data_IF_310218954891
#
_entry.id   IF_310218954891
#
_cell.length_a   1.000
_cell.length_b   1.000
_cell.length_c   1.000
_cell.angle_alpha   90.00
_cell.angle_beta   90.00
_cell.angle_gamma   90.00
#
_symmetry.space_group_name_H-M   'P 1'
#
loop_
_entity.id
_entity.type
_entity.pdbx_description
1 polymer ?
#
# COMPACT_ATOMS: atom_id res chain seq x y z
N UNK A 1 -53.83 -27.44 -5.96
CA UNK A 1 -52.68 -27.65 -6.66
C UNK A 1 -51.64 -27.56 -5.59
N UNK A 2 -50.65 -28.84 -6.29
CA UNK A 2 -49.64 -28.63 -4.97
C UNK A 2 -49.21 -27.71 -4.23
N UNK A 3 -48.84 -27.60 -3.17
CA UNK A 3 -47.92 -26.25 -2.59
C UNK A 3 -46.12 -26.41 -3.07
N UNK A 4 -46.17 -25.47 -4.14
CA UNK A 4 -45.39 -25.28 -4.42
C UNK A 4 -43.54 -24.96 -3.59
N UNK A 5 -43.13 -26.00 -3.07
CA UNK A 5 -41.91 -25.77 -2.18
C UNK A 5 -40.90 -24.49 -2.67
N UNK A 6 -40.78 -24.08 -1.53
CA UNK A 6 -40.00 -22.86 -1.63
C UNK A 6 -38.22 -22.69 -2.41
N UNK A 7 -37.53 -22.50 -2.52
CA UNK A 7 -36.11 -22.43 -3.14
C UNK A 7 -35.28 -22.43 -1.51
N UNK A 8 -35.88 -21.87 -0.47
CA UNK A 8 -34.94 -21.90 0.77
C UNK A 8 -35.74 -23.38 1.16
N UNK A 9 -36.82 -23.80 1.08
CA UNK A 9 -37.00 -25.52 1.39
C UNK A 9 -36.62 -26.43 1.40
N UNK A 10 -36.41 -26.24 -0.06
CA UNK A 10 -35.57 -27.15 -1.21
C UNK A 10 -33.79 -27.10 -0.49
N UNK A 11 -33.09 -25.90 -0.19
CA UNK A 11 -31.95 -26.42 0.10
C UNK A 11 -31.90 -26.94 1.34
N UNK A 12 -33.22 -26.62 2.90
CA UNK A 12 -32.99 -27.25 3.73
C UNK A 12 -33.36 -28.81 3.54
N UNK A 13 -33.77 -29.41 2.55
CA UNK A 13 -34.02 -30.56 2.39
C UNK A 13 -32.81 -31.65 1.68
N UNK A 14 -31.80 -30.27 1.06
CA UNK A 14 -30.49 -30.82 0.58
C UNK A 14 -29.54 -31.00 1.90
N UNK A 15 -29.48 -30.25 2.98
CA UNK A 15 -28.98 -30.34 4.03
C UNK A 15 -29.47 -31.60 4.77
N UNK A 16 -30.35 -31.80 5.31
CA UNK A 16 -31.15 -32.53 5.60
C UNK A 16 -30.64 -34.60 4.66
N UNK A 17 -30.96 -34.69 3.76
CA UNK A 17 -30.20 -35.40 3.02
C UNK A 17 -28.95 -35.77 2.65
N UNK A 18 -28.07 -34.79 3.26
CA UNK A 18 -26.40 -34.63 2.99
C UNK A 18 -26.05 -35.73 5.23
N UNK A 19 -26.89 -35.33 5.51
CA UNK A 19 -26.35 -35.41 7.05
C UNK A 19 -27.19 -37.12 6.90
N UNK A 20 -27.99 -37.51 5.99
CA UNK A 20 -28.51 -38.92 6.11
C UNK A 20 -27.45 -39.79 5.06
N UNK A 21 -26.83 -38.96 4.41
CA UNK A 21 -26.02 -40.19 3.48
C UNK A 21 -25.10 -40.72 4.00
N UNK A 22 -24.60 -40.73 5.23
CA UNK A 22 -23.19 -41.84 5.26
C UNK A 22 -21.45 -41.31 4.99
N UNK A 23 -21.77 -40.10 4.33
CA UNK A 23 -20.82 -39.37 3.62
C UNK A 23 -19.38 -39.21 4.76
N UNK A 24 -18.13 -39.35 4.25
CA UNK A 24 -17.07 -38.74 5.56
C UNK A 24 -17.30 -37.16 5.62
N UNK A 25 -16.97 -37.22 7.41
CA UNK A 25 -17.06 -36.22 8.36
C UNK A 25 -16.58 -34.64 6.65
N UNK A 26 -15.71 -35.09 6.45
CA UNK A 26 -15.05 -33.59 6.31
C UNK A 26 -15.73 -32.90 4.64
N UNK A 27 -16.32 -34.10 4.13
CA UNK A 27 -16.88 -33.72 2.61
C UNK A 27 -18.05 -33.22 3.03
N UNK A 28 -18.74 -33.73 4.13
CA UNK A 28 -20.19 -33.31 4.20
C UNK A 28 -20.20 -32.11 5.10
N UNK A 29 -19.20 -31.92 5.78
CA UNK A 29 -18.85 -30.15 6.26
C UNK A 29 -18.63 -28.86 5.51
N UNK A 30 -17.57 -29.64 4.06
CA UNK A 30 -17.58 -28.74 3.18
C UNK A 30 -19.22 -28.11 2.47
N UNK A 31 -19.91 -29.40 1.97
CA UNK A 31 -20.59 -29.14 1.16
C UNK A 31 -21.98 -28.61 2.02
N UNK A 32 -22.17 -29.01 3.41
CA UNK A 32 -22.67 -28.21 4.49
C UNK A 32 -22.62 -26.75 4.70
N UNK A 33 -21.31 -26.40 4.58
CA UNK A 33 -21.23 -24.98 4.39
C UNK A 33 -21.65 -24.14 3.14
N UNK A 34 -20.95 -24.90 2.10
CA UNK A 34 -21.77 -24.41 0.62
C UNK A 34 -23.14 -23.93 0.64
N UNK A 35 -24.24 -25.05 1.15
CA UNK A 35 -25.52 -24.89 1.19
C UNK A 35 -26.15 -24.08 2.43
N UNK A 36 -25.10 -24.11 3.76
CA UNK A 36 -25.89 -22.98 4.20
C UNK A 36 -25.71 -21.75 4.14
N UNK A 37 -24.45 -21.51 3.35
CA UNK A 37 -24.28 -19.79 2.86
C UNK A 37 -25.35 -19.50 1.53
N UNK A 38 -25.73 -20.68 0.76
CA UNK A 38 -26.87 -20.09 -0.28
C UNK A 38 -28.09 -20.20 0.48
N UNK A 39 -28.22 -21.40 1.74
CA UNK A 39 -29.60 -20.84 2.06
C UNK A 39 -29.60 -19.46 2.82
N UNK A 40 -28.74 -18.79 3.47
CA UNK A 40 -28.54 -17.66 4.23
C UNK A 40 -28.90 -16.66 3.11
N UNK A 41 -28.46 -16.75 1.62
CA UNK A 41 -28.32 -16.25 0.86
C UNK A 41 -29.81 -15.80 0.51
N UNK A 42 -30.40 -17.15 0.34
CA UNK A 42 -32.08 -17.21 -0.22
C UNK A 42 -33.03 -16.61 1.03
N UNK A 43 -32.92 -17.23 1.79
CA UNK A 43 -33.57 -16.90 3.11
C UNK A 43 -33.70 -15.03 3.13
N UNK A 44 -32.24 -14.32 2.68
CA UNK A 44 -32.36 -13.02 3.03
C UNK A 44 -33.40 -12.02 1.60
N UNK A 45 -32.56 -12.94 0.60
CA UNK A 45 -33.48 -12.40 -0.63
C UNK A 45 -35.03 -12.39 -0.35
N UNK A 46 -35.66 -14.04 0.37
CA UNK A 46 -36.96 -13.86 0.39
C UNK A 46 -37.42 -12.88 1.39
N UNK A 47 -36.42 -12.49 2.48
CA UNK A 47 -36.91 -11.44 3.42
C UNK A 47 -37.09 -10.07 2.98
N UNK A 48 -36.45 -9.84 2.30
CA UNK A 48 -36.62 -7.96 1.40
C UNK A 48 -37.59 -8.13 0.94
N UNK A 49 -38.05 -9.26 0.17
CA UNK A 49 -39.23 -9.17 -0.37
C UNK A 49 -40.60 -9.22 0.96
N UNK A 50 -40.56 -9.89 1.30
CA UNK A 50 -41.54 -9.71 2.61
C UNK A 50 -41.62 -8.63 3.14
N UNK A 51 -40.12 -7.94 3.52
CA UNK A 51 -40.32 -6.66 4.05
C UNK A 51 -40.52 -5.34 3.21
N UNK A 52 -40.46 -5.55 2.15
CA UNK A 52 -41.03 -4.54 0.42
C UNK A 52 -42.58 -4.74 0.12
N UNK A 53 -43.23 -5.75 0.25
CA UNK A 53 -44.39 -5.88 0.16
C UNK A 53 -45.59 -5.64 1.79
N UNK A 54 -45.06 -5.80 2.71
CA UNK A 54 -45.52 -5.46 3.98
C UNK A 54 -46.30 -7.02 4.42
N UNK A 55 -45.71 -8.09 3.93
CA UNK A 55 -46.74 -8.93 4.24
C UNK A 55 -45.74 -10.76 3.73
N UNK A 56 -46.45 -11.49 4.51
CA UNK A 56 -45.35 -12.53 4.67
C UNK A 56 -46.18 -13.39 3.54
N UNK A 57 -46.03 -14.29 3.14
CA UNK A 57 -46.20 -15.81 2.54
C UNK A 57 -47.82 -16.07 2.56
N UNK A 58 -48.52 -16.11 1.51
CA UNK A 58 -50.00 -16.61 1.60
C UNK A 58 -50.46 -16.12 2.82
N UNK A 59 -50.19 -14.56 3.32
CA UNK A 59 -50.95 -13.40 3.87
C UNK A 59 -51.57 -12.95 3.48
N UNK A 60 -53.20 -12.49 4.15
CA UNK A 60 -54.09 -11.68 3.53
C UNK A 60 -53.91 -9.96 4.38
N UNK A 61 -53.94 -9.03 3.51
CA UNK A 61 -53.77 -7.76 4.36
C UNK A 61 -53.50 -6.99 3.18
N UNK A 62 -53.76 -5.53 3.67
CA UNK A 62 -52.91 -4.34 3.00
C UNK A 62 -51.76 -4.39 3.14
N UNK A 63 -51.11 -4.44 1.49
CA UNK A 63 -49.61 -4.56 1.45
C UNK A 63 -49.22 -2.92 1.63
N UNK A 64 -47.80 -2.90 2.46
CA UNK A 64 -46.80 -1.67 2.28
C UNK A 64 -46.76 -1.24 0.59
N UNK A 65 -46.71 -1.96 -0.30
CA UNK A 65 -46.59 -1.61 -1.67
C UNK A 65 -47.56 -2.56 -2.27
N UNK A 66 -48.47 -1.51 -3.73
CA UNK A 66 -49.35 -2.74 -4.62
C UNK A 66 -48.14 -3.77 -4.92
N UNK A 67 -49.18 -5.20 -5.60
CA UNK A 67 -48.22 -6.27 -5.79
C UNK A 67 -48.63 -7.51 -5.25
N UNK A 68 -48.18 -8.81 -5.87
CA UNK A 68 -48.03 -9.61 -5.55
C UNK A 68 -46.58 -10.93 -5.94
N UNK A 69 -46.34 -11.77 -5.12
CA UNK A 69 -45.28 -12.77 -5.10
C UNK A 69 -45.76 -13.45 -6.50
N UNK A 70 -44.81 -13.82 -7.40
CA UNK A 70 -45.57 -14.67 -8.76
C UNK A 70 -43.89 -15.76 -9.18
N UNK A 71 -43.86 -16.44 -8.15
CA UNK A 71 -42.89 -17.86 -8.19
C UNK A 71 -41.50 -16.82 -8.33
N UNK A 72 -40.67 -17.47 -8.54
CA UNK A 72 -39.46 -17.30 -8.98
C UNK A 72 -38.64 -16.87 -10.42
N UNK A 73 -37.57 -16.31 -10.63
CA UNK A 73 -36.89 -16.10 -11.37
C UNK A 73 -35.81 -17.44 -12.10
N UNK A 74 -35.28 -17.59 -13.34
CA UNK A 74 -34.64 -18.54 -13.58
C UNK A 74 -32.89 -18.33 -12.34
N UNK A 75 -32.58 -19.29 -11.95
CA UNK A 75 -31.57 -19.28 -10.93
C UNK A 75 -30.52 -18.28 -11.86
N UNK A 76 -29.66 -18.00 -10.77
CA UNK A 76 -28.66 -17.08 -10.86
C UNK A 76 -27.57 -17.33 -10.23
N UNK A 77 -26.28 -17.17 -10.55
CA UNK A 77 -24.98 -18.16 -9.94
C UNK A 77 -24.14 -16.78 -9.46
N UNK A 78 -24.05 -16.66 -8.02
CA UNK A 78 -23.30 -16.22 -7.50
C UNK A 78 -21.86 -16.62 -7.52
N UNK A 79 -20.32 -16.15 -7.26
CA UNK A 79 -19.22 -16.11 -7.50
C UNK A 79 -18.54 -16.10 -5.89
N UNK A 80 -18.33 -16.75 -5.01
CA UNK A 80 -17.93 -16.43 -3.64
C UNK A 80 -16.74 -17.21 -3.18
N UNK A 81 -16.18 -16.73 -2.11
CA UNK A 81 -15.26 -17.68 -1.78
C UNK A 81 -15.43 -18.63 -1.29
N UNK A 82 -16.31 -19.85 -1.00
CA UNK A 82 -16.97 -21.01 -1.19
C UNK A 82 -17.57 -21.38 -2.25
N UNK A 83 -17.19 -20.64 -3.54
CA UNK A 83 -17.23 -21.84 -4.65
C UNK A 83 -18.58 -20.64 -5.17
N UNK A 84 -19.15 -21.49 -6.63
CA UNK A 84 -20.47 -20.80 -6.66
C UNK A 84 -21.49 -21.16 -5.68
N UNK A 85 -22.68 -20.00 -5.88
CA UNK A 85 -23.90 -20.22 -5.20
C UNK A 85 -24.96 -20.23 -6.08
N UNK A 86 -26.05 -20.71 -6.25
CA UNK A 86 -27.13 -20.83 -7.39
C UNK A 86 -28.42 -19.82 -6.34
N UNK A 87 -28.65 -18.93 -6.92
CA UNK A 87 -30.01 -18.09 -5.59
C UNK A 87 -31.07 -18.17 -7.00
N UNK A 88 -32.60 -17.80 -6.26
CA UNK A 88 -33.61 -17.72 -7.11
C UNK A 88 -34.08 -16.49 -6.59
N UNK A 89 -34.20 -15.64 -7.48
CA UNK A 89 -35.14 -13.87 -7.12
C UNK A 89 -36.67 -14.22 -7.06
N UNK A 90 -37.28 -14.12 -6.05
CA UNK A 90 -38.48 -13.92 -6.27
C UNK A 90 -39.29 -12.58 -7.46
N UNK A 91 -40.13 -13.56 -8.03
CA UNK A 91 -40.83 -12.45 -9.01
C UNK A 91 -42.15 -11.66 -8.16
N UNK A 92 -41.91 -10.56 -8.38
CA UNK A 92 -43.25 -9.98 -8.35
C UNK A 92 -43.85 -9.47 -9.43
N UNK A 93 -45.35 -9.29 -9.16
CA UNK A 93 -46.24 -8.63 -10.09
C UNK A 93 -46.74 -7.69 -9.85
N UNK A 94 -47.65 -6.89 -10.64
CA UNK A 94 -48.65 -5.81 -10.49
C UNK A 94 -48.18 -4.72 -9.12
N UNK A 95 -46.63 -4.48 -9.20
CA UNK A 95 -46.22 -3.61 -8.13
C UNK A 95 -46.15 -1.94 -8.76
N UNK A 96 -46.74 -1.35 -7.91
CA UNK A 96 -46.60 0.17 -8.14
C UNK A 96 -45.56 0.78 -8.25
N UNK A 97 -43.71 0.42 -7.91
CA UNK A 97 -42.88 0.26 -8.06
C UNK A 97 -41.73 -0.43 -8.37
N UNK A 98 -40.31 -0.72 -8.72
CA UNK A 98 -39.69 -1.51 -8.81
C UNK A 98 -39.28 -2.20 -7.69
N UNK A 99 -39.33 -3.59 -7.27
CA UNK A 99 -38.44 -4.22 -6.34
C UNK A 99 -36.84 -3.63 -6.90
N UNK A 100 -36.18 -3.28 -6.31
CA UNK A 100 -34.40 -3.60 -6.31
C UNK A 100 -33.96 -3.98 -4.89
N UNK A 101 -33.19 -5.15 -4.99
CA UNK A 101 -32.37 -6.08 -3.58
C UNK A 101 -31.78 -4.87 -3.04
N UNK A 102 -31.36 -5.02 -1.93
CA UNK A 102 -29.98 -4.36 -1.35
C UNK A 102 -29.41 -5.21 -1.39
N UNK A 103 -29.35 -6.60 -1.28
CA UNK A 103 -28.43 -7.72 -1.38
C UNK A 103 -27.83 -8.15 -2.19
N UNK A 104 -28.77 -8.25 -3.36
CA UNK A 104 -28.02 -8.32 -4.70
C UNK A 104 -28.40 -7.27 -5.28
N UNK A 105 -27.22 -6.06 -5.68
CA UNK A 105 -27.95 -5.14 -6.57
C UNK A 105 -28.15 -5.48 -8.31
N UNK A 106 -28.03 -4.74 -9.34
CA UNK A 106 -28.70 -4.86 -10.27
C UNK A 106 -26.75 -5.19 -10.94
N UNK A 107 -26.77 -6.35 -11.45
CA UNK A 107 -25.20 -6.63 -11.87
C UNK A 107 -24.19 -7.67 -11.18
N UNK A 108 -24.58 -7.72 -9.83
CA UNK A 108 -23.97 -8.63 -9.17
C UNK A 108 -23.52 -9.72 -8.78
N UNK A 109 -23.02 -10.22 -9.96
CA UNK A 109 -22.34 -11.65 -9.75
C UNK A 109 -21.28 -12.61 -9.19
N UNK A 110 -20.78 -11.73 -7.97
CA UNK A 110 -19.99 -12.12 -7.36
C UNK A 110 -19.27 -11.40 -5.98
N UNK A 111 -19.07 -11.69 -5.13
CA UNK A 111 -18.90 -10.97 -3.39
C UNK A 111 -17.83 -10.18 -3.43
N UNK A 112 -17.61 -9.14 -2.81
CA UNK A 112 -16.61 -8.13 -2.46
C UNK A 112 -15.21 -9.18 -1.94
N UNK A 113 -15.86 -9.80 -0.89
CA UNK A 113 -14.35 -10.88 -0.80
C UNK A 113 -14.04 -11.83 -1.83
N UNK A 114 -14.23 -11.82 -2.92
CA UNK A 114 -13.43 -12.84 -3.88
C UNK A 114 -12.76 -11.96 -5.04
N UNK A 115 -13.53 -10.44 -4.93
CA UNK A 115 -12.82 -9.38 -5.89
C UNK A 115 -11.29 -9.16 -5.52
N UNK A 116 -11.41 -9.06 -3.92
CA UNK A 116 -10.74 -8.61 -2.84
C UNK A 116 -9.35 -10.12 -2.77
N UNK A 117 -9.32 -10.87 -3.01
CA UNK A 117 -8.92 -12.65 -3.21
C UNK A 117 -8.22 -11.97 -4.81
N UNK A 118 -8.48 -11.81 -5.79
CA UNK A 118 -8.54 -11.79 -6.96
C UNK A 118 -7.30 -10.72 -6.83
N UNK A 119 -7.49 -9.32 -6.04
CA UNK A 119 -6.52 -8.11 -6.27
C UNK A 119 -5.19 -8.90 -5.56
N UNK A 120 -5.73 -9.67 -4.28
CA UNK A 120 -4.26 -9.95 -3.13
C UNK A 120 -3.71 -10.55 -4.59
N UNK A 121 -4.10 -12.14 -5.61
CA UNK A 121 -3.51 -12.40 -5.99
C UNK A 121 -2.69 -12.12 -7.32
N UNK A 122 -3.16 -10.44 -7.49
CA UNK A 122 -2.28 -9.80 -8.77
C UNK A 122 -1.24 -9.24 -8.17
N UNK A 123 -1.80 -8.44 -6.66
CA UNK A 123 -0.61 -7.72 -5.80
C UNK A 123 0.67 -8.98 -5.67
N UNK A 124 0.38 -10.01 -5.11
CA UNK A 124 1.03 -11.37 -5.15
C UNK A 124 2.16 -11.72 -6.37
N UNK A 125 1.88 -11.03 -7.09
CA UNK A 125 2.58 -11.39 -8.98
C UNK A 125 1.87 -12.27 -9.64
N UNK A 126 0.80 -12.63 -9.41
CA UNK A 126 0.29 -14.12 -10.18
C UNK A 126 -0.61 -12.99 -11.33
N UNK A 127 -0.25 -13.92 -12.70
CA UNK A 127 -0.75 -13.62 -13.68
C UNK A 127 -2.11 -13.48 -13.96
N UNK A 128 -2.69 -13.22 -14.96
CA UNK A 128 -4.26 -12.83 -15.11
C UNK A 128 -4.69 -14.52 -15.23
N UNK A 129 -4.14 -15.24 -15.84
CA UNK A 129 -4.15 -16.89 -15.86
C UNK A 129 -3.69 -17.78 -14.59
N UNK A 130 -2.98 -17.09 -13.88
CA UNK A 130 -2.44 -18.02 -12.66
C UNK A 130 -3.64 -17.81 -11.87
N UNK A 131 -4.13 -16.43 -11.85
CA UNK A 131 -5.08 -15.83 -10.73
C UNK A 131 -6.90 -17.17 -10.82
N UNK A 132 -6.96 -17.52 -12.09
CA UNK A 132 -7.98 -17.94 -13.05
C UNK A 132 -7.87 -19.49 -12.46
N UNK A 133 -6.68 -19.90 -12.72
CA UNK A 133 -6.16 -21.24 -12.83
C UNK A 133 -6.15 -21.26 -10.98
N UNK A 134 -5.84 -20.96 -10.04
CA UNK A 134 -5.90 -21.03 -9.06
C UNK A 134 -6.93 -20.82 -8.04
N UNK A 135 -7.84 -20.37 -9.06
CA UNK A 135 -9.54 -20.01 -8.27
C UNK A 135 -10.43 -21.18 -9.05
N UNK A 136 -10.03 -21.95 -10.06
CA UNK A 136 -10.68 -22.79 -10.62
C UNK A 136 -10.12 -24.15 -9.48
N UNK A 137 -8.51 -24.34 -9.16
CA UNK A 137 -8.56 -25.67 -8.62
C UNK A 137 -8.84 -25.17 -6.85
N UNK A 138 -8.43 -24.00 -6.44
CA UNK A 138 -9.10 -24.26 -5.20
C UNK A 138 -11.12 -23.82 -4.91
N UNK A 139 -11.43 -23.52 -6.01
CA UNK A 139 -13.34 -22.87 -5.55
C UNK A 139 -13.79 -23.80 -6.90
N UNK A 140 -13.37 -24.57 -7.64
CA UNK A 140 -14.05 -25.90 -9.23
C UNK A 140 -14.24 -24.65 -9.74
N UNK A 141 -14.00 -25.01 -11.39
CA UNK A 141 -14.24 -25.06 -12.46
C UNK A 141 -14.99 -23.74 -12.46
N UNK A 142 -16.44 -24.03 -11.72
CA UNK A 142 -17.22 -22.65 -12.70
C UNK A 142 -16.76 -21.46 -11.90
N UNK A 143 -16.07 -21.67 -10.44
CA UNK A 143 -15.56 -20.11 -10.10
C UNK A 143 -14.57 -19.41 -10.48
N UNK A 144 -13.58 -20.35 -11.61
CA UNK A 144 -12.88 -19.41 -12.63
C UNK A 144 -13.34 -18.03 -13.43
N UNK A 145 -12.72 -17.21 -12.80
CA UNK A 145 -13.19 -15.62 -13.33
C UNK A 145 -13.04 -16.07 -14.66
N UNK A 146 -13.87 -14.98 -15.73
CA UNK A 146 -13.39 -14.65 -16.79
C UNK A 146 -12.77 -13.64 -16.97
N UNK A 147 -11.78 -14.01 -18.42
CA UNK A 147 -10.71 -12.32 -18.62
C UNK A 147 -11.44 -11.18 -18.29
N UNK A 148 -12.75 -11.03 -18.97
CA UNK A 148 -13.25 -9.54 -18.72
C UNK A 148 -13.75 -9.35 -16.89
N UNK A 149 -13.36 -10.38 -16.02
CA UNK A 149 -13.63 -9.82 -14.66
C UNK A 149 -12.09 -9.28 -13.89
N UNK A 150 -11.51 -10.26 -14.41
CA UNK A 150 -10.23 -9.74 -13.64
C UNK A 150 -9.93 -8.64 -14.38
N UNK A 151 -10.33 -8.31 -15.73
CA UNK A 151 -9.90 -6.55 -16.58
C UNK A 151 -10.35 -5.82 -15.69
N UNK A 152 -11.74 -6.23 -15.08
CA UNK A 152 -12.62 -4.85 -14.42
C UNK A 152 -11.63 -4.77 -13.46
N UNK A 153 -11.07 -5.69 -12.71
CA UNK A 153 -10.28 -5.74 -11.32
C UNK A 153 -9.23 -5.08 -11.23
N UNK A 154 -8.41 -4.80 -12.61
CA UNK A 154 -7.43 -4.40 -12.61
C UNK A 154 -7.71 -3.00 -13.50
N UNK A 155 -9.15 -2.42 -13.96
CA UNK A 155 -9.78 -1.39 -14.25
C UNK A 155 -9.77 -0.72 -12.97
N UNK A 156 -10.67 -1.16 -11.95
CA UNK A 156 -10.45 -0.89 -10.71
C UNK A 156 -9.32 -0.17 -10.10
N UNK A 157 -8.07 -1.35 -9.75
CA UNK A 157 -7.40 -0.70 -9.10
C UNK A 157 -6.34 0.36 -9.77
N UNK A 158 -6.54 0.60 -11.17
CA UNK A 158 -6.10 1.96 -11.75
C UNK A 158 -6.53 2.99 -11.47
N UNK A 159 -8.50 2.52 -11.32
CA UNK A 159 -9.17 3.63 -10.51
C UNK A 159 -8.89 4.21 -9.43
N UNK A 160 -8.77 3.49 -8.53
CA UNK A 160 -7.79 3.95 -7.07
C UNK A 160 -6.62 4.24 -6.85
N UNK A 161 -5.56 4.17 -7.96
CA UNK A 161 -4.49 4.97 -8.03
C UNK A 161 -4.54 5.82 -8.50
N UNK A 162 -5.82 6.44 -9.70
CA UNK A 162 -5.88 7.87 -10.49
C UNK A 162 -6.26 8.73 -9.06
N UNK A 163 -7.04 8.12 -7.96
CA UNK A 163 -7.66 8.93 -7.07
C UNK A 163 -6.39 8.60 -5.69
N UNK A 164 -6.07 8.12 -5.53
CA UNK A 164 -4.93 8.03 -4.74
C UNK A 164 -3.68 9.31 -4.85
N UNK A 165 -3.67 9.07 -6.59
CA UNK A 165 -2.38 10.11 -6.89
C UNK A 165 -2.83 11.63 -7.07
N UNK A 166 -4.13 11.77 -7.09
CA UNK A 166 -5.09 13.50 -6.97
C UNK A 166 -4.98 13.66 -5.64
N UNK A 167 -4.89 13.10 -4.58
CA UNK A 167 -5.19 13.18 -2.88
C UNK A 167 -4.71 13.93 -2.95
N UNK A 168 -5.36 15.37 -1.90
CA UNK A 168 -5.02 16.15 -0.92
C UNK A 168 -3.97 15.95 -0.07
N UNK A 169 -2.65 16.60 0.23
CA UNK A 169 -1.61 15.92 1.27
C UNK A 169 -1.58 17.37 2.18
N UNK A 170 -2.14 18.64 2.19
CA UNK A 170 -2.10 19.66 2.77
C UNK A 170 -2.48 19.16 4.42
N UNK A 171 -3.08 17.90 4.89
CA UNK A 171 -3.09 17.62 6.10
C UNK A 171 -2.33 16.33 6.35
N UNK A 172 -1.13 15.86 5.68
CA UNK A 172 -0.22 15.38 5.76
C UNK A 172 1.67 16.02 6.07
N UNK A 173 1.73 16.22 8.07
CA UNK A 173 3.04 16.89 8.23
C UNK A 173 3.62 15.66 8.16
N UNK A 174 5.50 15.87 7.77
CA UNK A 174 6.17 14.82 8.01
C UNK A 174 7.41 15.28 8.27
N UNK A 175 8.16 14.70 9.60
CA UNK A 175 9.33 15.22 9.60
C UNK A 175 10.40 14.79 8.69
N UNK A 176 10.10 13.25 7.55
CA UNK A 176 11.30 12.80 7.42
C UNK A 176 10.64 12.71 5.98
N UNK A 177 11.38 12.79 4.71
CA UNK A 177 10.69 12.45 3.08
C UNK A 177 11.94 11.49 2.39
N UNK A 178 11.70 10.01 2.28
CA UNK A 178 12.68 9.62 1.62
C UNK A 178 12.35 9.33 0.03
N UNK A 179 13.18 9.67 -0.82
CA UNK A 179 13.10 9.84 -2.69
C UNK A 179 14.25 8.72 -2.63
N UNK A 180 13.53 8.14 -3.49
CA UNK A 180 14.04 7.35 -5.02
C UNK A 180 13.31 6.69 -6.05
N UNK A 181 14.41 6.29 -6.71
CA UNK A 181 13.95 5.89 -7.86
C UNK A 181 14.39 3.91 -8.28
N UNK A 182 13.20 3.22 -9.01
CA UNK A 182 13.67 2.21 -9.19
C UNK A 182 13.46 2.15 -10.59
N UNK A 183 13.05 0.78 -11.58
CA UNK A 183 13.44 1.14 -12.96
C UNK A 183 12.34 -0.64 -13.25
N UNK A 184 11.19 -0.31 -14.20
CA UNK A 184 10.70 -0.89 -14.55
C UNK A 184 10.51 -0.68 -16.22
N UNK A 185 10.62 -2.20 -17.16
CA UNK A 185 9.86 -2.15 -18.33
C UNK A 185 8.67 -2.12 -19.01
N UNK A 186 8.26 -0.82 -19.01
CA UNK A 186 6.94 -0.64 -19.22
C UNK A 186 6.74 -0.08 -20.89
N UNK A 187 7.76 0.02 -21.34
CA UNK A 187 7.34 0.20 -22.88
C UNK A 187 7.48 -0.39 -23.55
N UNK A 188 7.52 -1.03 -24.91
CA UNK A 188 8.12 -1.74 -26.22
C UNK A 188 9.78 -1.91 -26.51
N UNK A 189 10.87 -2.01 -26.39
CA UNK A 189 11.99 -1.67 -27.10
C UNK A 189 11.98 -1.33 -26.15
N UNK A 190 11.98 -0.29 -24.78
CA UNK A 190 12.71 0.17 -23.72
C UNK A 190 13.32 -0.05 -23.00
N UNK A 191 14.63 0.26 -22.63
CA UNK A 191 15.34 0.09 -20.84
C UNK A 191 14.55 0.02 -19.87
N UNK A 192 15.47 -0.23 -18.93
CA UNK A 192 14.49 0.43 -17.15
C UNK A 192 14.31 1.29 -17.57
N UNK A 193 12.71 1.97 -17.31
CA UNK A 193 12.09 3.02 -17.29
C UNK A 193 12.05 3.53 -15.57
N UNK A 194 12.73 4.54 -15.04
CA UNK A 194 12.43 5.15 -13.54
C UNK A 194 10.69 5.67 -13.33
N UNK A 195 10.68 4.44 -12.28
CA UNK A 195 9.18 5.05 -11.12
C UNK A 195 10.05 5.90 -9.97
N UNK A 196 9.51 7.06 -9.80
CA UNK A 196 10.19 7.84 -8.91
C UNK A 196 9.22 7.51 -7.69
N UNK A 197 9.54 7.74 -6.56
CA UNK A 197 8.99 7.39 -5.21
C UNK A 197 9.33 8.06 -3.93
N UNK A 198 8.69 8.57 -3.57
CA UNK A 198 8.23 9.04 -2.13
C UNK A 198 7.76 8.43 -1.24
N UNK A 199 8.21 8.56 0.29
CA UNK A 199 7.81 8.18 1.13
C UNK A 199 7.99 8.81 2.44
N UNK A 200 7.03 9.20 3.47
CA UNK A 200 7.30 9.91 4.91
C UNK A 200 7.13 9.44 5.73
N UNK A 201 7.60 9.60 6.86
CA UNK A 201 7.15 9.45 8.30
C UNK A 201 6.74 10.85 8.92
N UNK A 202 5.59 10.51 9.30
CA UNK A 202 4.72 11.54 9.58
C UNK A 202 5.04 12.18 11.27
N UNK A 203 4.81 12.89 11.78
CA UNK A 203 4.99 13.81 12.83
C UNK A 203 4.64 12.52 14.03
N UNK A 204 3.63 12.13 13.59
CA UNK A 204 2.95 10.61 14.66
C UNK A 204 3.97 9.62 14.60
N UNK A 205 5.31 9.89 13.82
CA UNK A 205 5.73 8.30 13.38
C UNK A 205 5.63 7.21 12.77
N UNK A 206 3.89 7.82 11.63
CA UNK A 206 3.42 6.52 11.44
C UNK A 206 4.54 6.98 10.15
N UNK A 207 4.29 5.72 9.13
CA UNK A 207 5.03 5.89 7.83
C UNK A 207 4.16 6.09 7.07
N UNK A 208 4.05 6.92 5.46
CA UNK A 208 3.10 6.53 4.63
C UNK A 208 3.74 6.97 3.20
N UNK A 209 3.35 6.05 2.13
CA UNK A 209 3.38 6.60 0.70
C UNK A 209 2.68 7.80 0.55
N UNK A 210 4.34 9.08 0.03
CA UNK A 210 3.59 10.09 -0.27
C UNK A 210 3.48 9.90 -1.50
N UNK A 211 4.39 9.91 -2.71
CA UNK A 211 3.92 9.73 -4.07
C UNK A 211 5.02 8.70 -4.67
N UNK A 212 3.86 8.50 -6.41
CA UNK A 212 4.20 7.57 -7.30
C UNK A 212 4.31 8.11 -8.05
N UNK A 213 4.84 8.21 -9.08
CA UNK A 213 5.17 8.71 -10.86
C UNK A 213 6.29 8.15 -11.54
N UNK A 214 6.07 8.01 -13.02
CA UNK A 214 6.72 7.94 -13.70
C UNK A 214 7.99 9.03 -14.01
N UNK A 215 9.03 8.46 -14.82
CA UNK A 215 10.18 9.72 -15.10
C UNK A 215 10.75 9.06 -16.16
N UNK A 216 10.81 10.35 -17.23
CA UNK A 216 11.68 9.81 -18.59
C UNK A 216 12.63 9.19 -18.24
N UNK A 217 13.64 10.15 -17.59
CA UNK A 217 14.82 9.63 -16.91
C UNK A 217 14.52 10.23 -15.77
N UNK A 218 16.12 9.70 -14.82
CA UNK A 218 16.28 10.09 -13.53
C UNK A 218 17.17 11.20 -13.47
N UNK A 219 16.34 12.05 -14.12
CA UNK A 219 16.74 13.52 -13.87
C UNK A 219 16.51 14.65 -13.38
N UNK A 220 17.46 15.99 -13.20
CA UNK A 220 16.73 16.89 -12.58
C UNK A 220 15.07 16.99 -12.90
N UNK A 221 14.35 17.22 -14.07
CA UNK A 221 13.51 17.99 -15.00
C UNK A 221 12.41 17.05 -14.35
N UNK A 222 12.68 15.59 -14.35
CA UNK A 222 11.55 14.25 -13.50
C UNK A 222 11.42 14.92 -12.20
N UNK A 223 12.71 15.01 -11.23
CA UNK A 223 12.53 15.10 -9.76
C UNK A 223 11.61 16.11 -9.51
N UNK A 224 12.22 17.64 -10.51
CA UNK A 224 11.27 19.03 -10.17
C UNK A 224 9.85 18.55 -10.54
N UNK A 225 9.31 18.09 -11.28
CA UNK A 225 8.15 17.74 -11.53
C UNK A 225 7.50 17.25 -10.70
N UNK A 226 8.16 15.77 -10.24
CA UNK A 226 7.30 15.14 -9.30
C UNK A 226 7.32 15.88 -8.03
N UNK A 227 8.43 16.69 -7.67
CA UNK A 227 8.44 17.82 -6.24
C UNK A 227 7.06 18.63 -6.08
N UNK A 228 7.29 19.09 -7.57
CA UNK A 228 6.09 20.25 -7.39
C UNK A 228 4.62 19.75 -7.54
N UNK A 229 4.51 18.68 -8.04
CA UNK A 229 3.07 18.09 -7.74
C UNK A 229 2.95 17.76 -6.29
N UNK A 230 3.42 16.81 -5.50
CA UNK A 230 3.62 16.88 -4.11
C UNK A 230 3.17 18.64 -3.07
N UNK A 231 3.92 19.32 -3.61
CA UNK A 231 3.31 20.65 -3.19
C UNK A 231 2.00 20.94 -3.99
N UNK A 232 2.05 21.38 -4.99
CA UNK A 232 0.54 21.65 -5.69
C UNK A 232 -0.49 20.90 -5.03
N UNK A 233 -0.27 19.40 -4.23
CA UNK A 233 -1.48 18.89 -3.76
C UNK A 233 -1.08 19.34 -2.28
N UNK A 234 -0.41 20.06 -1.89
CA UNK A 234 -0.28 20.44 -0.31
C UNK A 234 0.51 19.98 0.53
N UNK A 235 1.32 19.03 0.19
CA UNK A 235 2.79 18.80 0.75
C UNK A 235 3.93 19.92 1.64
N UNK A 236 3.44 19.71 3.14
CA UNK A 236 4.69 20.58 3.26
C UNK A 236 5.92 20.86 3.60
N UNK A 237 6.98 21.53 3.51
CA UNK A 237 7.78 21.05 3.64
C UNK A 237 8.60 20.33 5.05
N UNK A 238 9.16 18.81 4.57
CA UNK A 238 9.91 18.30 5.75
C UNK A 238 11.01 18.69 6.51
N UNK A 239 11.13 18.11 7.60
CA UNK A 239 12.49 18.63 8.39
C UNK A 239 13.46 18.01 7.91
N UNK A 240 13.54 16.78 7.01
CA UNK A 240 14.35 15.80 6.82
C UNK A 240 14.20 15.26 5.04
N UNK A 241 14.90 15.67 4.47
CA UNK A 241 14.86 14.76 2.99
C UNK A 241 15.91 13.28 3.10
N UNK A 242 15.56 12.36 2.90
CA UNK A 242 16.71 11.10 2.61
C UNK A 242 16.42 10.83 1.43
N UNK A 243 17.99 11.08 0.82
CA UNK A 243 18.50 10.84 -0.94
C UNK A 243 19.58 9.77 -0.85
N UNK A 244 19.87 9.23 -2.28
CA UNK A 244 20.55 8.80 -2.83
C UNK A 244 21.47 9.60 -2.99
N UNK A 245 22.11 9.63 -4.34
CA UNK A 245 22.92 10.66 -4.23
C UNK A 245 23.15 11.01 -6.04
N UNK A 246 21.90 11.13 -6.57
CA UNK A 246 21.78 10.82 -7.71
C UNK A 246 22.03 12.79 -7.89
N UNK A 247 22.86 13.83 -8.73
CA UNK A 247 22.78 15.35 -8.48
C UNK A 247 21.58 15.64 -8.98
N UNK A 248 20.74 15.31 -9.87
CA UNK A 248 19.09 15.82 -10.16
C UNK A 248 18.25 15.75 -9.03
N UNK A 249 18.51 14.34 -8.28
CA UNK A 249 17.23 14.44 -7.29
C UNK A 249 17.71 15.22 -6.18
N UNK A 250 19.11 15.62 -5.61
CA UNK A 250 19.55 16.47 -4.95
C UNK A 250 19.35 17.75 -5.12
N UNK A 251 19.41 18.50 -6.36
CA UNK A 251 19.32 19.55 -6.79
C UNK A 251 17.56 19.99 -6.65
N UNK A 252 16.66 19.13 -7.05
CA UNK A 252 15.18 19.38 -7.45
C UNK A 252 14.67 19.43 -6.00
N UNK A 253 15.35 18.45 -4.82
CA UNK A 253 14.78 18.27 -3.59
C UNK A 253 15.55 19.93 -2.81
N UNK A 254 16.59 20.31 -3.13
CA UNK A 254 17.11 21.40 -2.42
C UNK A 254 16.39 22.30 -2.55
N UNK A 255 15.88 22.31 -3.69
CA UNK A 255 15.27 23.76 -4.40
C UNK A 255 12.99 23.86 -4.43
N UNK A 256 13.06 22.09 -4.57
CA UNK A 256 11.45 22.38 -3.83
C UNK A 256 11.49 22.32 -2.09
N UNK A 257 12.21 22.26 -1.36
CA UNK A 257 12.32 21.96 -0.18
C UNK A 257 13.61 23.06 0.59
N UNK A 258 13.45 23.92 0.39
CA UNK A 258 14.68 25.04 0.75
C UNK A 258 14.61 25.10 2.26
N UNK A 259 13.74 25.22 2.80
CA UNK A 259 13.82 25.07 4.61
C UNK A 259 13.84 23.49 4.62
N UNK A 260 14.31 22.78 4.50
CA UNK A 260 14.23 21.30 4.67
C UNK A 260 16.02 21.05 5.16
N UNK A 261 16.56 20.16 5.66
CA UNK A 261 18.01 19.87 5.67
C UNK A 261 17.88 18.56 4.42
N UNK A 262 19.01 18.09 4.15
CA UNK A 262 19.13 16.94 3.85
C UNK A 262 20.39 15.97 4.41
N UNK A 263 19.60 14.68 4.28
CA UNK A 263 20.46 13.87 4.68
C UNK A 263 20.80 12.79 3.06
N UNK A 264 22.38 12.75 3.01
CA UNK A 264 22.91 11.40 2.06
C UNK A 264 22.72 10.43 2.58
N UNK A 265 22.24 9.15 1.65
CA UNK A 265 22.39 7.80 1.87
C UNK A 265 23.75 7.42 2.04
N UNK A 266 24.14 6.87 3.58
CA UNK A 266 25.27 6.26 3.52
C UNK A 266 25.69 5.47 2.86
N UNK A 267 25.03 4.58 3.06
CA UNK A 267 24.70 2.73 2.28
C UNK A 267 25.52 3.14 0.45
N UNK A 268 24.25 4.10 -0.40
CA UNK A 268 24.87 4.48 -1.30
C UNK A 268 26.31 5.21 -1.36
N UNK A 269 26.22 6.02 -0.69
CA UNK A 269 28.09 6.57 -0.24
C UNK A 269 28.99 5.45 -0.20
N UNK A 270 29.00 4.38 0.71
CA UNK A 270 29.78 3.48 0.98
C UNK A 270 29.94 2.90 -0.33
N UNK A 271 28.80 2.26 -0.91
CA UNK A 271 29.35 1.82 -2.27
C UNK A 271 30.05 2.58 -3.12
N UNK A 272 30.00 3.88 -3.14
CA UNK A 272 30.66 4.58 -4.07
C UNK A 272 32.32 5.32 -3.91
N UNK A 273 32.39 5.04 -2.82
CA UNK A 273 33.75 5.06 -2.23
C UNK A 273 34.57 3.81 -2.34
N UNK A 274 33.72 2.36 -2.47
CA UNK A 274 34.13 1.11 -1.96
C UNK A 274 34.53 0.50 -3.43
N UNK A 275 34.15 1.69 -4.91
CA UNK A 275 34.02 0.76 -5.82
C UNK A 275 35.38 1.83 -6.10
N UNK A 276 36.09 3.20 -5.59
CA UNK A 276 37.29 3.33 -5.63
C UNK A 276 38.31 2.51 -5.20
N UNK A 277 38.41 1.63 -4.23
CA UNK A 277 39.24 0.75 -3.68
C UNK A 277 39.37 -0.28 -4.48
N UNK A 278 40.79 -0.70 -4.66
CA UNK A 278 41.21 -2.45 -4.84
C UNK A 278 40.21 -3.15 -4.24
N UNK A 279 39.88 -4.40 -4.79
CA UNK A 279 39.01 -5.88 -4.10
C UNK A 279 39.77 -6.00 -3.10
N UNK A 280 40.98 -6.18 -2.39
CA UNK A 280 42.02 -6.66 -1.90
C UNK A 280 41.99 -5.64 -0.57
N UNK A 281 41.59 -4.45 -0.49
CA UNK A 281 41.59 -3.35 0.73
C UNK A 281 40.08 -2.80 0.59
N UNK A 282 39.15 -3.33 0.38
CA UNK A 282 37.51 -2.85 0.45
C UNK A 282 37.25 -3.33 1.85
N UNK A 283 37.72 -4.73 2.35
CA UNK A 283 37.10 -5.06 3.86
C UNK A 283 37.84 -3.97 5.01
N UNK A 284 38.78 -3.53 4.93
CA UNK A 284 39.62 -2.31 5.36
C UNK A 284 39.11 -0.97 5.73
N UNK A 285 38.72 -1.07 4.25
CA UNK A 285 38.22 0.68 4.09
C UNK A 285 36.78 1.01 4.57
N UNK A 286 35.73 -0.23 4.41
CA UNK A 286 34.51 -0.33 4.73
C UNK A 286 34.38 -0.79 6.05
N UNK A 287 35.13 -1.10 6.84
CA UNK A 287 35.09 -1.25 8.47
C UNK A 287 35.34 0.44 8.98
N UNK A 288 36.83 0.85 8.36
CA UNK A 288 37.03 2.15 8.70
C UNK A 288 36.04 3.48 8.41
N UNK A 289 34.77 3.33 6.99
CA UNK A 289 34.36 4.11 6.84
C UNK A 289 32.90 3.80 7.90
N UNK A 290 32.45 2.64 7.96
CA UNK A 290 31.37 2.61 9.19
C UNK A 290 31.58 3.50 10.41
N UNK A 291 32.94 3.22 11.21
CA UNK A 291 33.77 3.59 12.43
C UNK A 291 33.31 5.18 11.98
N UNK A 292 32.70 5.86 11.33
CA UNK A 292 32.73 6.99 11.28
C UNK A 292 31.74 7.36 11.44
N UNK A 293 30.59 6.51 11.74
CA UNK A 293 29.18 6.85 12.16
C UNK A 293 28.34 5.91 13.08
N UNK A 294 28.94 4.78 13.49
CA UNK A 294 28.83 3.93 14.44
C UNK A 294 29.12 4.13 15.94
N UNK A 295 28.64 3.93 16.82
CA UNK A 295 28.82 4.21 18.44
C UNK A 295 29.34 5.54 18.80
N UNK A 296 28.44 6.25 18.07
CA UNK A 296 28.43 7.94 18.56
C UNK A 296 27.50 7.52 20.19
N UNK A 297 28.19 7.91 21.16
CA UNK A 297 27.62 8.20 22.34
C UNK A 297 27.22 9.55 22.69
N UNK A 298 27.81 10.28 22.12
CA UNK A 298 27.25 11.78 21.90
C UNK A 298 25.48 12.45 22.22
N UNK A 299 24.97 13.62 22.67
CA UNK A 299 23.64 14.25 22.45
C UNK A 299 23.63 14.37 20.89
N UNK A 300 22.23 13.78 20.44
CA UNK A 300 22.21 14.56 19.23
C UNK A 300 22.30 15.95 19.23
N UNK A 301 22.85 16.35 18.00
CA UNK A 301 23.06 18.12 17.84
C UNK A 301 24.42 17.46 16.72
N UNK A 302 24.83 19.27 17.26
CA UNK A 302 26.49 19.34 16.92
C UNK A 302 27.53 18.31 17.19
N UNK A 303 27.29 18.33 18.64
CA UNK A 303 28.39 17.60 19.80
C UNK A 303 28.35 15.97 18.72
N UNK A 304 27.23 15.56 18.49
CA UNK A 304 27.37 13.92 17.68
C UNK A 304 28.05 14.36 16.52
N UNK A 305 27.49 15.13 15.51
CA UNK A 305 28.31 15.62 14.31
C UNK A 305 29.66 15.82 14.37
N UNK A 306 30.15 17.06 15.27
CA UNK A 306 31.47 16.94 15.60
C UNK A 306 32.54 15.35 15.50
N UNK A 307 31.73 14.50 16.34
CA UNK A 307 32.74 13.10 16.22
C UNK A 307 32.72 12.54 15.29
N UNK A 308 31.59 13.32 14.34
CA UNK A 308 31.64 11.97 13.22
C UNK A 308 32.62 12.86 11.96
N UNK A 309 32.63 14.11 11.92
CA UNK A 309 33.58 14.45 11.64
C UNK A 309 35.25 14.47 11.59
N UNK A 310 34.81 14.68 12.90
CA UNK A 310 36.80 14.23 13.45
C UNK A 310 37.36 12.90 12.82
N UNK A 311 36.52 11.55 13.26
CA UNK A 311 36.51 10.83 12.62
C UNK A 311 37.04 10.54 11.11
N UNK A 312 35.33 11.35 10.41
CA UNK A 312 36.25 11.19 9.10
C UNK A 312 37.61 11.94 8.78
N UNK A 313 38.03 13.17 9.24
CA UNK A 313 39.22 13.52 8.91
C UNK A 313 40.26 12.42 9.63
N UNK A 314 40.09 11.26 10.59
CA UNK A 314 41.02 10.63 10.89
C UNK A 314 40.85 9.37 9.52
N UNK A 315 39.53 9.24 9.12
CA UNK A 315 39.73 7.80 7.87
C UNK A 315 40.40 8.99 6.75
N UNK A 316 40.66 10.19 6.78
CA UNK A 316 41.05 11.35 5.74
C UNK A 316 42.45 10.70 5.35
N UNK A 317 43.05 11.18 6.90
CA UNK A 317 44.62 11.10 7.11
C UNK A 317 45.11 9.82 6.88
N UNK A 318 44.44 8.17 6.87
CA UNK A 318 44.89 7.20 6.67
C UNK A 318 44.99 6.88 5.73
N UNK A 319 43.74 7.28 4.93
CA UNK A 319 43.49 6.68 3.25
C UNK A 319 44.18 8.04 1.97
N UNK A 320 44.56 9.20 2.37
CA UNK A 320 44.59 9.93 1.49
C UNK A 320 45.65 9.68 0.43
N UNK A 321 46.79 8.92 0.79
CA UNK A 321 48.14 8.75 0.09
C UNK A 321 47.64 7.42 -0.34
N UNK A 322 46.55 6.45 0.03
CA UNK A 322 46.83 5.26 -0.62
C UNK A 322 45.51 5.73 -1.72
N UNK A 323 44.70 6.16 -1.46
CA UNK A 323 43.06 6.23 -1.74
C UNK A 323 42.71 7.44 -2.06
N UNK A 324 42.85 8.39 -2.69
CA UNK A 324 42.76 10.04 -2.20
C UNK A 324 41.06 10.01 -3.26
N UNK A 325 40.95 8.93 -4.63
CA UNK A 325 39.58 9.29 -5.03
C UNK A 325 38.26 8.85 -3.65
N UNK A 326 39.21 8.48 -2.68
CA UNK A 326 37.65 7.08 -1.94
C UNK A 326 37.44 8.16 -1.04
N UNK A 327 38.74 8.82 -0.81
CA UNK A 327 38.76 9.83 -0.10
C UNK A 327 37.88 11.43 0.12
N UNK A 328 38.14 11.96 -1.17
CA UNK A 328 37.76 12.77 -1.71
C UNK A 328 35.91 12.71 -1.26
N UNK A 329 35.32 11.14 -2.16
CA UNK A 329 34.38 10.52 -2.20
C UNK A 329 33.54 10.91 -0.47
N UNK A 330 34.50 10.85 0.62
CA UNK A 330 33.64 10.71 1.82
C UNK A 330 33.56 12.28 1.64
N UNK A 331 34.32 13.38 1.72
CA UNK A 331 34.77 14.26 2.41
C UNK A 331 33.98 15.48 1.77
N UNK A 332 33.73 15.34 0.26
CA UNK A 332 33.29 16.22 -0.29
C UNK A 332 31.75 16.39 0.26
N UNK A 333 30.95 15.51 0.82
CA UNK A 333 29.33 15.51 0.89
C UNK A 333 29.59 14.95 2.71
N UNK A 334 30.43 15.56 3.47
CA UNK A 334 30.43 15.58 4.80
C UNK A 334 29.14 15.60 5.64
N UNK A 335 28.93 16.90 4.95
CA UNK A 335 27.85 17.89 5.85
C UNK A 335 26.63 16.58 5.84
N UNK A 336 26.42 16.57 4.64
CA UNK A 336 25.07 15.70 4.16
C UNK A 336 25.38 14.52 5.05
N UNK A 337 26.36 13.66 5.17
CA UNK A 337 26.15 12.42 5.56
C UNK A 337 26.16 12.51 6.90
N UNK A 338 26.05 13.49 7.53
CA UNK A 338 26.80 13.55 9.36
C UNK A 338 24.75 14.04 9.77
N UNK A 339 24.11 15.00 8.58
CA UNK A 339 22.90 15.51 9.25
C UNK A 339 21.85 14.55 10.07
N UNK A 340 21.69 13.86 9.86
CA UNK A 340 20.94 12.48 10.55
C UNK A 340 21.45 12.40 12.38
N UNK A 341 22.24 12.82 12.75
CA UNK A 341 23.18 13.01 13.73
C UNK A 341 22.50 14.42 14.42
N UNK A 342 21.56 15.57 13.64
CA UNK A 342 21.12 16.19 14.20
C UNK A 342 19.71 15.84 15.12
N UNK A 343 18.80 14.77 14.37
CA UNK A 343 18.27 14.12 14.67
C UNK A 343 18.10 13.30 15.95
N UNK A 344 16.93 12.91 16.40
CA UNK A 344 16.38 11.89 17.34
C UNK A 344 17.62 10.59 17.53
N UNK A 345 18.29 10.32 18.74
CA UNK A 345 18.65 9.26 18.33
C UNK A 345 18.46 7.95 17.79
N UNK A 346 17.03 7.79 18.44
CA UNK A 346 16.41 6.68 17.90
C UNK A 346 15.62 6.13 16.28
N UNK A 347 16.03 7.57 16.00
CA UNK A 347 15.73 8.15 14.24
C UNK A 347 17.03 7.39 13.86
N UNK A 348 18.48 7.69 14.16
CA UNK A 348 20.00 7.51 13.33
C UNK A 348 19.68 6.73 12.48
N UNK A 349 19.41 5.26 12.44
CA UNK A 349 19.72 3.97 11.84
C UNK A 349 18.47 3.83 10.82
N UNK A 350 17.69 4.63 11.08
CA UNK A 350 16.51 4.51 9.65
C UNK A 350 16.84 5.74 8.78
N UNK A 351 16.97 7.31 9.07
CA UNK A 351 17.29 7.97 8.64
C UNK A 351 18.91 8.17 8.00
N UNK A 352 19.56 7.48 8.48
CA UNK A 352 20.98 7.38 7.61
C UNK A 352 21.07 6.86 6.33
N UNK A 353 19.74 6.10 5.81
CA UNK A 353 20.17 5.58 4.57
C UNK A 353 18.26 5.78 4.15
N UNK A 354 18.48 5.19 2.58
CA UNK A 354 17.28 5.01 1.66
C UNK A 354 17.02 3.17 1.99
N UNK A 355 17.64 2.26 2.46
CA UNK A 355 16.99 0.79 2.16
C UNK A 355 15.66 0.56 2.63
N UNK A 356 14.81 1.42 3.36
CA UNK A 356 13.54 1.21 3.80
C UNK A 356 12.75 1.22 2.11
N UNK A 357 13.13 1.81 1.44
CA UNK A 357 12.89 1.80 -0.31
C UNK A 357 13.43 0.96 -0.84
N UNK A 358 14.52 0.07 -0.80
CA UNK A 358 14.86 -0.25 -1.67
C UNK A 358 14.49 -1.65 -1.34
N UNK A 359 14.30 -2.06 -0.19
CA UNK A 359 12.97 -3.33 0.72
C UNK A 359 12.29 -3.56 0.00
N UNK A 360 11.28 -2.52 -0.53
CA UNK A 360 9.82 -2.59 -0.86
C UNK A 360 9.79 -2.70 -2.60
N UNK A 361 11.29 -1.74 -2.90
CA UNK A 361 11.44 -1.96 -4.14
C UNK A 361 11.88 -3.23 -4.98
N UNK A 362 12.47 -4.26 -3.88
CA UNK A 362 12.87 -5.19 -3.57
C UNK A 362 11.71 -6.36 -3.74
N UNK A 363 10.45 -5.91 -3.40
CA UNK A 363 9.07 -6.64 -3.04
C UNK A 363 8.44 -6.74 -4.38
N UNK A 364 8.38 -5.36 -4.70
CA UNK A 364 7.97 -4.84 -5.98
C UNK A 364 8.19 -5.41 -7.44
N UNK A 365 9.83 -5.76 -7.43
CA UNK A 365 10.28 -6.16 -8.19
C UNK A 365 10.20 -7.60 -8.25
N UNK A 366 10.65 -8.14 -7.45
CA UNK A 366 9.90 -9.47 -7.76
C UNK A 366 8.65 -10.03 -7.85
N UNK A 367 7.80 -9.61 -7.39
CA UNK A 367 6.14 -9.41 -7.71
C UNK A 367 6.23 -9.20 -9.03
N UNK A 368 6.99 -8.30 -9.82
CA UNK A 368 6.45 -8.09 -11.34
C UNK A 368 7.68 -8.62 -12.55
N UNK A 369 8.41 -9.29 -11.90
CA UNK A 369 9.14 -10.23 -12.71
C UNK A 369 8.64 -11.10 -13.24
N UNK A 370 7.45 -11.96 -12.57
CA UNK A 370 6.03 -12.84 -13.23
C UNK A 370 5.59 -12.70 -13.97
N UNK A 371 5.40 -11.23 -14.01
CA UNK A 371 4.20 -10.61 -15.03
C UNK A 371 4.91 -10.53 -16.51
N UNK A 372 6.42 -10.85 -16.17
CA UNK A 372 7.27 -10.44 -17.63
C UNK A 372 7.09 -9.64 -18.52
N UNK A 373 5.95 -9.05 -18.75
CA UNK A 373 5.80 -7.44 -19.25
C UNK A 373 4.82 -6.67 -18.88
N UNK A 374 4.88 -5.24 -18.81
CA UNK A 374 3.69 -4.58 -18.41
C UNK A 374 3.19 -3.84 -19.38
N UNK A 375 1.59 -3.88 -19.79
CA UNK A 375 1.27 -3.55 -20.91
C UNK A 375 1.28 -1.58 -20.55
N UNK A 376 2.60 -0.85 -20.49
CA UNK A 376 2.66 0.96 -20.38
C UNK A 376 2.42 1.25 -19.23
N UNK A 377 2.93 2.30 -18.99
CA UNK A 377 3.18 2.64 -18.01
C UNK A 377 2.26 2.61 -16.68
N UNK A 378 0.57 3.38 -16.86
CA UNK A 378 -0.06 3.61 -16.22
C UNK A 378 -0.72 2.05 -15.69
N UNK A 379 0.03 1.04 -16.24
CA UNK A 379 -0.67 -0.42 -15.69
C UNK A 379 0.66 -0.70 -14.53
N UNK A 380 2.00 -0.11 -14.95
CA UNK A 380 3.19 -0.33 -13.80
C UNK A 380 2.96 0.60 -13.30
N UNK A 381 2.49 1.89 -12.71
CA UNK A 381 2.27 2.24 -11.50
C UNK A 381 1.64 1.57 -10.97
N UNK A 382 -0.10 1.76 -11.28
CA UNK A 382 -0.84 0.82 -10.61
C UNK A 382 -0.61 -0.42 -9.87
N UNK A 383 -0.27 -1.22 -10.51
CA UNK A 383 0.58 -2.02 -9.73
C UNK A 383 1.82 -1.74 -8.69
N UNK A 384 2.02 -0.86 -9.15
CA UNK A 384 3.69 -0.77 -8.08
C UNK A 384 2.74 -0.19 -6.98
N UNK A 385 2.06 0.63 -7.31
CA UNK A 385 1.27 1.43 -6.27
C UNK A 385 0.30 0.01 -5.05
N UNK A 386 -0.44 -0.25 -5.89
CA UNK A 386 -0.98 -1.64 -5.01
C UNK A 386 -0.04 -2.43 -4.30
N UNK A 387 1.17 -2.98 -4.73
CA UNK A 387 1.95 -3.32 -3.89
C UNK A 387 2.43 -2.78 -3.18
N UNK A 388 2.50 -1.62 -3.31
CA UNK A 388 3.19 -0.65 -1.90
C UNK A 388 2.12 -0.01 -0.59
N UNK A 389 1.10 0.54 -1.29
CA UNK A 389 0.24 0.43 -0.57
C UNK A 389 -0.65 -0.29 0.56
N UNK A 390 -0.23 -1.80 -0.02
CA UNK A 390 -0.58 -3.09 0.88
C UNK A 390 0.51 -3.35 1.97
N UNK A 391 1.36 -3.14 1.41
CA UNK A 391 2.66 -3.51 2.09
C UNK A 391 2.97 -2.16 2.87
N UNK A 392 2.56 -1.32 2.82
CA UNK A 392 2.17 0.13 4.10
C UNK A 392 1.43 -0.25 5.07
N UNK A 393 0.22 -1.11 5.07
CA UNK A 393 -0.63 -1.07 5.93
C UNK A 393 -0.25 -2.02 7.20
N UNK A 394 1.15 -2.61 6.67
CA UNK A 394 1.85 -3.84 8.14
C UNK A 394 3.28 -3.01 8.84
N UNK A 395 3.48 -1.35 8.09
CA UNK A 395 4.84 -0.88 8.46
C UNK A 395 4.71 -0.59 9.94
N UNK A 396 5.79 -0.71 10.77
CA UNK A 396 6.19 -0.22 11.80
C UNK A 396 6.67 1.21 11.32
N UNK A 397 6.12 1.96 12.25
CA UNK A 397 6.52 3.26 11.99
C UNK A 397 7.82 3.64 12.85
N UNK A 398 8.58 5.05 13.37
CA UNK A 398 9.76 5.16 14.31
C UNK A 398 9.09 5.60 15.39
N UNK A 399 9.76 4.99 16.57
CA UNK A 399 9.63 5.03 18.01
C UNK A 399 9.89 6.50 18.32
N UNK A 400 8.73 7.05 19.02
CA UNK A 400 9.12 8.35 19.49
C UNK A 400 8.94 8.35 20.72
N UNK A 401 10.00 8.76 21.42
CA UNK A 401 10.47 9.21 22.40
C UNK A 401 9.74 10.73 23.15
N UNK A 402 9.00 10.84 24.65
CA UNK A 402 9.16 12.44 24.75
C UNK A 402 10.81 13.54 24.44
N UNK A 403 12.01 13.04 24.98
CA UNK A 403 12.99 13.50 24.19
C UNK A 403 13.23 14.05 22.77
N UNK A 404 12.79 12.91 22.19
CA UNK A 404 13.20 12.97 20.86
C UNK A 404 11.58 14.03 20.01
N UNK A 405 10.48 14.09 20.76
CA UNK A 405 9.62 14.74 19.74
C UNK A 405 10.14 16.33 20.37
N UNK A 406 10.42 16.34 21.69
CA UNK A 406 10.32 18.09 21.51
C UNK A 406 12.09 18.44 20.86
N UNK A 407 13.26 17.15 20.44
CA UNK A 407 13.95 18.10 19.88
C UNK A 407 13.35 18.22 17.86
N UNK A 408 12.48 17.50 17.62
CA UNK A 408 11.90 17.66 16.16
C UNK A 408 10.80 18.80 16.68
N UNK A 409 10.42 19.10 17.54
CA UNK A 409 9.70 20.60 17.54
C UNK A 409 10.51 21.53 17.41
N UNK A 410 11.67 21.86 18.21
CA UNK A 410 12.60 23.06 18.29
C UNK A 410 13.65 22.78 16.75
N UNK A 411 13.76 21.88 16.30
CA UNK A 411 14.17 21.65 14.44
C UNK A 411 13.38 22.65 14.06
N UNK A 412 12.05 22.11 13.86
CA UNK A 412 10.78 22.31 13.50
C UNK A 412 10.50 24.00 13.53
N UNK A 413 10.57 24.43 14.93
CA UNK A 413 11.02 26.05 14.91
C UNK A 413 12.10 27.03 14.24
N UNK A 414 13.26 25.96 14.60
CA UNK A 414 14.32 26.79 13.89
C UNK A 414 14.51 26.85 12.28
N UNK A 415 14.13 25.80 11.40
CA UNK A 415 14.12 25.42 9.71
C UNK A 415 12.94 25.86 9.77
N UNK A 416 11.71 25.75 9.93
CA UNK A 416 10.57 26.49 9.19
C UNK A 416 9.68 27.48 10.22
N UNK A 417 10.24 27.61 10.88
CA UNK A 417 9.45 28.85 11.69
C UNK A 417 7.88 28.61 12.27
N UNK A 418 7.52 27.22 12.35
CA UNK A 418 6.42 26.65 12.98
C UNK A 418 6.07 25.85 14.16
N UNK A 419 5.17 26.77 14.79
CA UNK A 419 4.49 25.64 16.24
C UNK A 419 3.34 24.56 15.53
N UNK A 420 3.58 23.53 15.63
CA UNK A 420 2.72 22.54 15.36
C UNK A 420 1.78 22.70 15.85
N UNK A 421 1.43 23.00 17.71
CA UNK A 421 0.92 23.54 18.62
C UNK A 421 -0.28 24.46 17.90
N UNK A 422 0.08 25.40 17.66
CA UNK A 422 -1.01 26.23 17.20
C UNK A 422 -2.56 25.72 16.45
N UNK A 423 -2.82 24.42 16.32
CA UNK A 423 -4.06 23.65 15.58
C UNK A 423 -4.31 22.66 16.90
N UNK A 424 -3.88 22.79 18.05
CA UNK A 424 -4.51 21.78 19.28
C UNK A 424 -5.12 22.74 19.90
N UNK A 425 -6.89 22.61 20.03
CA UNK A 425 -7.59 23.38 20.95
C UNK A 425 -7.36 23.00 21.82
N UNK A 426 -6.83 24.23 22.98
CA UNK A 426 -7.04 24.10 24.52
C UNK A 426 -8.07 23.63 25.13
N UNK A 427 -9.04 22.91 24.65
CA UNK A 427 -9.89 22.22 25.27
C UNK A 427 -10.77 21.20 25.25
N UNK A 428 -9.70 20.23 24.69
CA UNK A 428 -9.70 18.93 24.60
C UNK A 428 -9.32 18.34 26.47
N UNK A 429 -10.06 18.21 27.14
CA UNK A 429 -10.34 18.12 28.45
C UNK A 429 -9.47 16.28 28.53
N UNK A 430 -8.31 16.07 29.42
CA UNK A 430 -7.58 15.02 29.25
C UNK A 430 -8.64 14.35 30.38
N UNK A 431 -9.94 13.88 30.22
CA UNK A 431 -10.59 13.10 31.79
C UNK A 431 -10.51 11.46 31.27
N UNK A 432 -10.35 10.80 31.96
CA UNK A 432 -10.36 8.99 32.27
C UNK A 432 -9.52 8.31 30.61
N UNK A 433 -9.12 7.52 31.48
CA UNK A 433 -8.57 6.06 31.28
C UNK A 433 -7.82 5.69 32.50
N UNK A 434 -8.16 5.34 33.65
CA UNK A 434 -8.00 4.62 34.65
C UNK A 434 -8.39 3.05 34.68
#
# INVERSE_FOLDING_TARGET
MPRRVSPTEQIHGQIAELFASGQELGAVLEQVARLGVRLLMQTALEAEVTEWLGRDWCERGEPAHAGYRNGYQPAMTIKTTLGPVELQRPKLRDTDQAFASRLLGVGITKTNALESLVIAGFVRGLSTRDVEATLAEALGAQAALSKSTVSRVCAAIKTEFDTWKQRDLSGLELDYLYSDATFFKMHPNAGGEPVLCAWGITTEGRKVLVGLGPGAAESYDAWQGFFEDLKARGLATPLLGITDGAPGLIRAYEEAFSGSLRQRCVVHKARNTLAKVPKAAQAEVKAAYWSIFDDITAVPGEAAVAIAVQRAHDFEKRYRDRFPAAVSCVIDDLDSLTTHLRFPREHWERTRHTNLLERTFGETRRRSKVIGRLPGERSCLSLVWAVLDRASKGWRGLEQTPAGLRLLQDLRRQLLGSDLHAKVDPNVDIKEAA
#
